data_IF_800095459959
#
_entry.id   IF_800095459959
#
_cell.length_a   1.000
_cell.length_b   1.000
_cell.length_c   1.000
_cell.angle_alpha   90.00
_cell.angle_beta   90.00
_cell.angle_gamma   90.00
#
_symmetry.space_group_name_H-M   'P 1'
#
loop_
_entity.id
_entity.type
_entity.pdbx_description
1 polymer ?
#
# COMPACT_ATOMS: atom_id res chain seq x y z
N UNK A 1 -3.43 -1.83 6.46
CA UNK A 1 -2.12 -1.81 7.01
C UNK A 1 -0.90 -1.37 6.26
N UNK A 2 -0.05 -0.95 8.00
CA UNK A 2 0.91 -0.53 7.37
C UNK A 2 2.47 -1.75 7.25
N UNK A 3 3.32 -1.57 6.34
CA UNK A 3 4.65 -2.66 6.62
C UNK A 3 5.39 -1.39 6.54
N UNK A 4 6.60 -1.25 7.54
CA UNK A 4 7.47 -1.16 7.70
C UNK A 4 9.05 -1.12 7.47
N UNK A 5 9.54 -0.03 6.73
CA UNK A 5 10.94 -0.48 6.00
C UNK A 5 11.86 -1.36 6.54
N UNK A 6 11.66 -1.38 7.91
CA UNK A 6 12.81 -2.67 8.56
C UNK A 6 12.46 -3.88 7.85
N UNK A 7 10.93 -4.37 7.52
CA UNK A 7 10.08 -5.33 6.97
C UNK A 7 10.92 -6.01 5.58
N UNK A 8 11.85 -7.41 6.09
CA UNK A 8 12.31 -7.78 4.88
C UNK A 8 11.39 -8.90 4.17
N UNK A 9 10.72 -9.79 5.38
CA UNK A 9 9.46 -11.02 4.24
C UNK A 9 8.56 -10.69 4.99
N UNK A 10 7.53 -11.26 4.62
CA UNK A 10 6.04 -10.92 5.27
C UNK A 10 6.03 -13.00 4.73
N UNK A 11 6.32 -13.75 5.95
CA UNK A 11 5.78 -14.98 5.74
C UNK A 11 4.40 -14.96 5.74
N UNK A 12 3.68 -16.46 5.60
CA UNK A 12 2.66 -16.52 5.63
C UNK A 12 2.14 -17.90 5.77
N UNK A 13 0.23 -18.33 6.15
CA UNK A 13 -0.73 -17.03 5.96
C UNK A 13 -0.49 -16.20 7.26
N UNK A 14 -0.82 -15.16 7.58
CA UNK A 14 -0.66 -13.85 8.23
C UNK A 14 -1.88 -13.58 8.69
N UNK A 15 -2.89 -13.10 6.98
CA UNK A 15 -3.51 -12.40 7.21
C UNK A 15 -5.13 -12.97 6.49
N UNK A 16 -6.19 -13.71 7.01
CA UNK A 16 -7.32 -13.54 6.57
C UNK A 16 -8.52 -12.18 7.22
N UNK A 17 -8.45 -11.29 6.29
CA UNK A 17 -9.10 -9.97 6.94
C UNK A 17 -9.84 -9.71 5.93
N UNK A 18 -11.21 -9.86 5.88
CA UNK A 18 -12.38 -9.24 4.77
C UNK A 18 -12.47 -7.50 4.97
N UNK A 19 -11.48 -6.98 6.33
CA UNK A 19 -11.86 -5.75 5.98
C UNK A 19 -10.40 -4.78 5.96
N UNK A 20 -10.10 -5.27 5.24
CA UNK A 20 -8.43 -4.64 4.74
C UNK A 20 -8.34 -4.16 3.39
N UNK A 21 -8.82 -2.53 3.57
CA UNK A 21 -9.31 -1.81 2.34
C UNK A 21 -7.22 -1.37 1.78
N UNK A 22 -6.73 -1.28 2.53
CA UNK A 22 -4.89 -0.61 2.21
C UNK A 22 -3.79 -1.48 2.75
N UNK A 23 -3.23 -1.46 1.74
CA UNK A 23 -1.64 -2.03 2.33
C UNK A 23 -0.93 -0.31 1.99
N UNK A 24 -0.22 -0.21 2.58
CA UNK A 24 0.88 0.74 2.65
C UNK A 24 2.37 0.21 3.23
N UNK A 25 2.85 0.27 1.77
CA UNK A 25 4.41 0.19 2.33
C UNK A 25 4.83 1.26 2.75
N UNK A 26 6.37 1.19 3.94
CA UNK A 26 7.39 2.37 3.60
C UNK A 26 8.30 2.87 2.62
N UNK A 27 8.36 3.83 2.64
CA UNK A 27 9.66 4.83 1.44
C UNK A 27 10.98 3.84 1.93
N UNK A 28 11.34 3.30 0.72
CA UNK A 28 12.88 2.40 0.96
C UNK A 28 12.25 1.13 1.57
N UNK A 29 11.09 0.44 1.43
CA UNK A 29 10.66 -0.75 1.55
C UNK A 29 11.77 -1.59 1.67
N UNK A 30 12.59 -2.87 2.03
CA UNK A 30 13.25 -3.87 2.35
C UNK A 30 12.49 -4.71 2.17
N UNK A 31 11.65 -5.15 2.29
CA UNK A 31 10.53 -6.16 1.45
C UNK A 31 10.83 -6.59 0.22
N UNK A 32 11.38 -7.92 0.40
CA UNK A 32 12.05 -8.79 -0.51
C UNK A 32 11.04 -10.00 -1.32
N UNK A 33 10.42 -10.02 -0.17
CA UNK A 33 9.15 -11.72 0.06
C UNK A 33 7.80 -11.42 0.67
N UNK A 34 6.75 -11.51 -0.13
CA UNK A 34 5.58 -12.11 0.11
C UNK A 34 5.25 -13.36 0.18
N UNK A 35 5.28 -13.97 1.25
CA UNK A 35 4.09 -15.22 1.31
C UNK A 35 2.90 -15.80 0.89
N UNK A 36 2.97 -17.11 0.97
CA UNK A 36 1.41 -17.53 0.67
C UNK A 36 0.23 -17.03 1.31
N UNK A 37 -0.92 -17.05 0.86
CA UNK A 37 -2.26 -16.44 1.64
C UNK A 37 -2.08 -15.46 2.18
N UNK A 38 -1.15 -14.13 2.08
CA UNK A 38 -1.04 -13.07 2.93
C UNK A 38 -2.05 -12.36 2.85
N UNK A 39 -3.00 -12.19 1.80
CA UNK A 39 -3.96 -11.17 1.50
C UNK A 39 -4.97 -12.27 1.06
N UNK A 40 -5.44 -13.53 1.71
CA UNK A 40 -6.29 -14.66 1.34
C UNK A 40 -7.93 -13.92 2.07
N UNK A 41 -8.20 -13.55 1.33
CA UNK A 41 -9.87 -13.30 1.69
C UNK A 41 -10.38 -11.97 1.64
N UNK A 42 -9.18 -10.99 1.65
CA UNK A 42 -8.96 -9.49 1.25
C UNK A 42 -9.92 -8.72 0.78
N UNK A 43 -11.28 -8.96 0.77
CA UNK A 43 -12.70 -8.86 -0.03
C UNK A 43 -12.73 -7.39 0.00
N UNK A 44 -12.41 -6.53 0.65
CA UNK A 44 -11.74 -5.18 0.03
C UNK A 44 -10.95 -4.20 0.08
N UNK A 45 -9.90 -4.98 0.00
CA UNK A 45 -8.91 -4.51 -1.38
C UNK A 45 -8.89 -4.49 -2.42
N UNK A 46 -8.91 -3.41 -2.89
CA UNK A 46 -8.97 -2.62 -4.12
C UNK A 46 -7.95 -2.86 -5.07
N UNK A 47 -6.97 -2.38 -3.95
CA UNK A 47 -5.11 -1.86 -4.78
C UNK A 47 -4.48 -1.63 -4.00
N UNK A 48 -3.15 -2.66 -4.57
CA UNK A 48 -1.97 -2.86 -3.84
C UNK A 48 -0.80 -2.36 -4.81
N UNK A 49 0.26 -1.79 -4.33
CA UNK A 49 1.52 -0.82 -5.02
C UNK A 49 2.78 -1.87 -4.51
N UNK A 50 3.44 -2.81 -4.93
CA UNK A 50 4.52 -3.25 -4.39
C UNK A 50 5.87 -2.57 -4.34
N UNK A 51 6.45 -2.13 -3.38
CA UNK A 51 7.84 -1.71 -3.60
C UNK A 51 8.92 -2.34 -4.34
N UNK A 52 9.71 -1.35 -5.24
CA UNK A 52 11.17 -1.53 -6.25
C UNK A 52 11.36 -3.04 -5.35
N UNK A 53 11.83 -3.41 -4.22
CA UNK A 53 12.34 -4.29 -3.64
C UNK A 53 12.27 -5.50 -3.85
N UNK A 54 10.40 -6.01 -4.15
CA UNK A 54 9.75 -7.24 -4.04
C UNK A 54 10.55 -7.47 -5.25
N UNK A 55 10.40 -8.79 -4.57
CA UNK A 55 11.30 -9.82 -5.55
C UNK A 55 11.16 -11.26 -5.49
N UNK A 56 10.00 -11.34 -4.61
CA UNK A 56 9.14 -12.97 -4.53
C UNK A 56 7.58 -12.90 -4.23
N UNK A 57 7.09 -12.85 -4.97
CA UNK A 57 5.62 -13.01 -4.94
C UNK A 57 5.72 -14.44 -5.37
N UNK A 58 5.27 -14.81 -3.67
CA UNK A 58 4.57 -16.65 -3.26
C UNK A 58 6.15 -17.29 -3.80
N UNK A 59 6.78 -17.95 -2.59
CA UNK A 59 7.38 -19.65 -3.11
C UNK A 59 6.32 -20.79 -2.36
N UNK A 60 5.16 -20.61 -2.38
CA UNK A 60 4.12 -21.49 -1.50
C UNK A 60 4.32 -22.18 -3.16
N UNK A 61 3.88 -23.56 -3.24
CA UNK A 61 3.65 -24.62 -4.79
C UNK A 61 1.78 -23.97 -4.73
N UNK A 62 1.28 -23.29 -4.51
CA UNK A 62 0.14 -23.09 -4.81
C UNK A 62 -0.06 -22.05 -5.27
N UNK A 63 0.54 -20.49 -5.17
CA UNK A 63 0.58 -19.16 -5.17
C UNK A 63 -0.99 -18.51 -4.82
N UNK A 64 -0.93 -18.52 -3.37
CA UNK A 64 -2.31 -17.85 -3.44
C UNK A 64 -2.48 -16.63 -2.61
N UNK A 65 -1.22 -15.35 -2.81
CA UNK A 65 -1.49 -14.17 -1.72
C UNK A 65 -2.70 -13.45 -2.05
N UNK A 66 -3.19 -13.50 -3.07
CA UNK A 66 -4.56 -13.02 -2.88
C UNK A 66 -6.14 -13.48 -3.34
N UNK A 67 -5.93 -14.94 -3.00
CA UNK A 67 -7.11 -15.98 -3.22
C UNK A 67 -8.31 -15.49 -2.36
N UNK A 68 -9.61 -15.37 -3.45
CA UNK A 68 -10.68 -14.70 -3.00
C UNK A 68 -10.57 -12.94 -2.64
N UNK A 69 -9.77 -12.06 -3.29
CA UNK A 69 -9.79 -10.74 -3.21
C UNK A 69 -10.21 -10.51 -4.32
N UNK A 70 -11.80 -10.33 -3.96
CA UNK A 70 -13.06 -10.03 -4.79
C UNK A 70 -13.21 -8.66 -5.55
N UNK A 71 -12.73 -7.72 -4.52
CA UNK A 71 -12.60 -6.19 -5.06
C UNK A 71 -11.27 -5.59 -5.62
N UNK A 72 -10.41 -6.64 -5.59
CA UNK A 72 -9.24 -6.06 -6.22
C UNK A 72 -9.38 -5.65 -7.76
N UNK A 73 -8.79 -4.40 -7.82
CA UNK A 73 -8.62 -3.69 -8.95
C UNK A 73 -7.60 -4.11 -10.12
N UNK A 74 -6.42 -3.03 -9.29
CA UNK A 74 -5.63 -2.78 -9.70
C UNK A 74 -3.76 -3.66 -8.83
N UNK A 75 -3.31 -4.16 -9.60
CA UNK A 75 -1.76 -4.20 -9.03
C UNK A 75 -0.44 -3.25 -9.97
N UNK A 76 0.34 -2.72 -8.86
CA UNK A 76 1.15 -1.96 -9.48
C UNK A 76 2.78 -2.68 -8.81
N UNK A 77 3.33 -2.85 -9.64
CA UNK A 77 5.01 -2.99 -9.52
C UNK A 77 5.55 -0.98 -9.81
N UNK A 78 6.36 -1.10 -8.32
CA UNK A 78 7.61 -0.32 -9.02
C UNK A 78 7.99 -0.56 -9.91
N UNK A 79 9.32 0.21 -10.48
CA UNK A 79 10.14 0.13 -11.46
C UNK A 79 11.30 -0.09 -10.51
N UNK A 80 11.62 -1.72 -11.40
CA UNK A 80 12.55 -2.98 -10.58
C UNK A 80 11.97 -4.21 -9.34
N UNK A 81 10.48 -3.88 -9.62
CA UNK A 81 10.27 -5.10 -8.32
C UNK A 81 10.28 -6.36 -9.31
N UNK A 82 10.70 -7.66 -8.99
CA UNK A 82 10.90 -8.53 -9.85
C UNK A 82 11.16 -9.90 -8.86
N UNK A 83 10.02 -10.58 -8.77
CA UNK A 83 10.14 -11.98 -9.37
C UNK A 83 8.60 -12.47 -8.93
N UNK A 84 7.91 -13.33 -9.91
CA UNK A 84 6.71 -14.32 -9.62
C UNK A 84 7.42 -15.56 -9.80
N UNK A 85 6.87 -15.90 -8.46
CA UNK A 85 7.88 -17.43 -9.14
C UNK A 85 6.63 -18.60 -8.93
N UNK A 86 5.41 -18.31 -9.06
CA UNK A 86 4.12 -19.51 -9.42
C UNK A 86 4.85 -20.15 -11.20
N UNK A 87 5.78 -20.96 -10.98
CA UNK A 87 6.18 -21.40 -12.42
C UNK A 87 5.23 -22.43 -12.63
N UNK A 88 4.68 -23.08 -11.46
CA UNK A 88 3.76 -24.18 -11.49
C UNK A 88 2.40 -24.67 -11.95
N UNK A 89 1.98 -25.32 -12.22
CA UNK A 89 0.53 -25.70 -13.09
C UNK A 89 -0.14 -26.04 -11.79
N UNK A 90 -1.20 -25.24 -11.68
CA UNK A 90 -2.09 -24.93 -10.31
C UNK A 90 -2.20 -23.33 -9.64
N UNK A 91 -1.18 -22.76 -10.04
CA UNK A 91 -1.33 -21.77 -9.04
C UNK A 91 -2.88 -20.90 -9.06
N UNK A 92 -3.09 -20.09 -8.08
CA UNK A 92 -4.36 -19.90 -7.10
C UNK A 92 -4.07 -18.00 -7.13
N UNK A 93 -2.81 -17.44 -7.56
CA UNK A 93 -2.56 -16.42 -6.58
C UNK A 93 -3.80 -15.25 -7.03
N UNK A 94 -4.85 -15.25 -7.95
CA UNK A 94 -6.06 -14.60 -8.73
C UNK A 94 -7.11 -15.45 -8.53
N UNK A 95 -7.05 -16.28 -8.15
CA UNK A 95 -8.28 -17.10 -7.78
C UNK A 95 -9.07 -16.39 -6.73
N UNK A 96 -10.46 -16.22 -7.65
CA UNK A 96 -11.40 -15.81 -7.43
C UNK A 96 -11.20 -13.77 -7.02
N UNK A 97 -10.36 -13.49 -7.72
CA UNK A 97 -10.62 -12.21 -7.71
C UNK A 97 -11.02 -11.51 -9.00
N UNK A 98 -11.79 -10.56 -9.25
CA UNK A 98 -12.53 -10.16 -10.23
C UNK A 98 -11.53 -9.67 -11.30
N UNK A 99 -11.85 -8.71 -12.14
CA UNK A 99 -11.10 -8.50 -13.16
C UNK A 99 -9.72 -7.70 -12.63
N UNK A 100 -9.04 -8.01 -12.47
CA UNK A 100 -7.46 -7.45 -11.84
C UNK A 100 -6.67 -6.57 -13.15
N UNK A 101 -6.40 -5.07 -13.55
CA UNK A 101 -5.37 -4.69 -14.48
C UNK A 101 -3.95 -4.71 -13.34
N UNK A 102 -3.02 -5.12 -14.51
CA UNK A 102 -1.95 -5.21 -13.76
C UNK A 102 -0.80 -3.82 -14.38
N UNK A 103 0.03 -3.32 -13.80
CA UNK A 103 0.69 -2.29 -13.91
C UNK A 103 1.71 -2.63 -13.56
N UNK A 104 3.30 -2.34 -14.46
CA UNK A 104 4.48 -2.40 -14.13
C UNK A 104 5.53 -1.71 -15.31
N UNK A 105 6.41 -1.83 -14.69
CA UNK A 105 7.81 -1.04 -16.11
C UNK A 105 8.18 -2.42 -16.50
N UNK A 106 8.10 -2.31 -18.38
CA UNK A 106 8.83 -3.39 -19.19
C UNK A 106 7.84 -4.79 -18.79
N UNK A 107 7.99 -5.15 -20.29
CA UNK A 107 7.75 -6.06 -21.51
C UNK A 107 8.62 -7.63 -20.61
N UNK A 108 8.12 -8.42 -19.82
CA UNK A 108 8.89 -9.54 -19.78
C UNK A 108 9.33 -9.59 -17.98
N UNK A 109 8.96 -8.82 -17.61
CA UNK A 109 9.20 -8.66 -15.59
C UNK A 109 7.92 -9.89 -15.41
N UNK A 110 8.30 -10.13 -14.04
CA UNK A 110 7.08 -11.06 -12.86
C UNK A 110 5.63 -10.52 -13.13
N UNK A 111 5.36 -9.41 -13.06
CA UNK A 111 4.14 -8.88 -12.96
C UNK A 111 3.25 -9.34 -14.50
N UNK A 112 4.11 -8.76 -16.20
CA UNK A 112 3.77 -9.12 -16.70
C UNK A 112 3.20 -10.38 -17.01
N UNK A 113 4.15 -11.61 -16.73
CA UNK A 113 4.16 -12.78 -16.45
C UNK A 113 3.01 -13.83 -15.48
N UNK A 114 2.69 -13.13 -14.32
CA UNK A 114 1.57 -13.09 -13.75
C UNK A 114 0.16 -12.77 -14.55
N UNK A 115 0.06 -11.48 -15.33
CA UNK A 115 -0.42 -10.87 -16.20
C UNK A 115 -1.41 -12.07 -17.63
N UNK A 116 0.17 -12.46 -18.03
CA UNK A 116 -0.27 -13.63 -19.08
C UNK A 116 -0.89 -15.20 -18.66
N UNK A 117 0.11 -15.45 -17.10
CA UNK A 117 -0.48 -16.66 -17.09
C UNK A 117 -2.36 -16.61 -16.56
N UNK A 118 -2.75 -15.40 -15.50
CA UNK A 118 -3.96 -15.04 -15.45
C UNK A 118 -5.28 -14.66 -16.33
N UNK A 119 -4.68 -14.39 -17.74
CA UNK A 119 -5.44 -13.70 -18.91
C UNK A 119 -5.78 -12.44 -18.06
N UNK A 120 -4.91 -11.45 -17.69
CA UNK A 120 -4.89 -10.36 -17.06
C UNK A 120 -4.63 -9.18 -18.22
N UNK A 121 -5.34 -8.11 -18.35
CA UNK A 121 -4.55 -6.90 -18.69
C UNK A 121 -3.42 -6.48 -18.03
N UNK A 122 -2.23 -6.03 -18.85
CA UNK A 122 -1.24 -6.12 -18.07
C UNK A 122 -0.92 -4.41 -19.02
N UNK A 123 -0.35 -3.31 -18.18
CA UNK A 123 -0.42 -2.06 -18.75
C UNK A 123 1.40 -1.64 -18.47
N UNK A 124 2.29 -1.87 -19.53
CA UNK A 124 3.64 -1.40 -19.68
C UNK A 124 3.59 0.30 -18.75
N UNK A 125 3.76 0.74 -17.92
CA UNK A 125 3.87 2.21 -17.32
C UNK A 125 5.02 2.40 -16.93
N UNK A 126 6.19 3.27 -17.18
CA UNK A 126 6.98 3.76 -16.64
C UNK A 126 6.91 4.85 -15.87
N UNK A 127 5.62 5.19 -16.22
CA UNK A 127 5.05 6.08 -13.96
C UNK A 127 4.63 4.57 -13.39
N UNK A 128 5.78 5.08 -12.16
CA UNK A 128 5.85 4.43 -11.17
C UNK A 128 3.90 4.32 -10.71
N UNK A 129 4.18 3.55 -9.56
CA UNK A 129 3.27 3.97 -8.31
C UNK A 129 3.62 5.71 -8.58
N UNK A 130 2.82 6.40 -8.84
CA UNK A 130 3.16 7.91 -8.86
C UNK A 130 1.49 8.31 -8.76
N UNK A 131 0.44 8.21 -8.89
CA UNK A 131 -0.71 8.23 -8.18
C UNK A 131 -0.70 7.90 -6.83
N UNK A 132 -0.91 8.71 -5.75
CA UNK A 132 -1.65 8.66 -4.65
C UNK A 132 -2.69 7.83 -4.59
N UNK A 133 -3.04 6.52 -3.90
CA UNK A 133 -3.73 5.68 -4.20
C UNK A 133 -4.55 5.66 -3.07
N UNK A 134 -3.68 6.43 -2.31
CA UNK A 134 -4.61 6.77 -0.47
C UNK A 134 -3.34 7.27 0.57
N UNK A 135 -3.87 8.34 1.69
CA UNK A 135 -3.23 8.88 2.56
C UNK A 135 -3.87 7.66 3.71
N UNK A 136 -2.89 7.67 4.78
CA UNK A 136 -2.93 6.88 5.98
C UNK A 136 -2.59 7.70 6.93
N UNK A 137 -2.34 7.78 7.94
CA UNK A 137 -1.40 7.75 9.58
C UNK A 137 -1.30 6.45 10.20
N UNK A 138 0.40 6.50 10.47
CA UNK A 138 0.98 5.59 11.61
C UNK A 138 -0.02 5.22 12.87
N UNK A 139 -0.22 6.86 13.35
CA UNK A 139 -0.49 7.15 14.36
C UNK A 139 -1.71 8.01 14.25
N UNK A 140 -2.85 7.39 14.86
CA UNK A 140 -3.70 7.98 15.08
C UNK A 140 -3.41 9.02 16.11
N UNK A 141 -3.26 10.51 16.04
CA UNK A 141 -3.02 11.28 17.20
C UNK A 141 -4.59 11.82 18.18
N UNK A 142 -5.00 11.21 18.65
CA UNK A 142 -6.24 10.50 20.10
C UNK A 142 -5.77 12.41 20.68
N UNK A 143 -4.81 12.88 20.65
CA UNK A 143 -4.58 13.96 22.16
C UNK A 143 -3.33 14.71 21.24
N UNK A 144 -2.94 16.14 21.43
CA UNK A 144 -2.24 16.66 21.82
C UNK A 144 -1.76 17.11 23.16
N UNK A 145 -1.31 17.18 24.02
CA UNK A 145 -1.28 18.42 25.16
C UNK A 145 -1.03 19.97 24.77
N UNK A 146 -1.82 20.99 25.44
CA UNK A 146 -1.30 22.30 25.28
C UNK A 146 -0.23 22.63 25.46
N UNK A 147 0.81 23.23 24.42
CA UNK A 147 1.66 23.55 24.00
C UNK A 147 2.88 22.57 23.69
N UNK A 148 2.36 21.56 23.51
CA UNK A 148 3.28 20.43 22.98
C UNK A 148 2.93 20.30 21.91
N UNK A 149 3.63 19.54 20.68
CA UNK A 149 3.99 19.18 19.40
C UNK A 149 4.14 17.51 19.04
N UNK A 150 2.87 17.04 18.28
CA UNK A 150 3.29 15.43 17.50
C UNK A 150 3.08 15.50 16.71
N UNK A 151 4.10 14.78 15.43
CA UNK A 151 4.33 14.08 14.57
C UNK A 151 2.77 13.80 13.52
N UNK A 152 2.51 13.59 12.39
CA UNK A 152 1.48 13.42 12.20
C UNK A 152 2.51 12.40 11.36
N UNK A 153 2.71 10.86 12.00
CA UNK A 153 3.38 10.17 10.84
C UNK A 153 2.36 9.47 9.93
N UNK A 154 2.41 10.87 8.49
CA UNK A 154 1.34 10.14 7.72
C UNK A 154 2.59 9.52 6.66
N UNK A 155 1.73 8.28 6.12
CA UNK A 155 1.97 7.96 4.36
C UNK A 155 1.16 7.92 3.73
N UNK A 156 1.73 8.21 2.89
CA UNK A 156 0.97 8.29 1.44
C UNK A 156 1.53 7.16 0.49
N UNK A 157 0.47 6.60 -0.11
CA UNK A 157 0.35 5.16 -0.79
C UNK A 157 -0.19 5.56 -2.58
N UNK A 158 0.86 4.78 -3.15
CA UNK A 158 2.19 4.45 -2.96
C UNK A 158 3.14 5.59 -2.16
N UNK A 159 4.34 5.24 -1.93
CA UNK A 159 5.55 5.92 -1.50
C UNK A 159 5.43 7.11 -2.67
N UNK A 160 5.23 8.81 -2.69
CA UNK A 160 5.44 9.32 -3.37
C UNK A 160 7.25 9.74 -3.85
N UNK A 161 7.66 9.41 -5.02
CA UNK A 161 8.66 9.77 -5.40
C UNK A 161 8.92 10.95 -6.08
N UNK A 162 7.56 12.12 -6.30
CA UNK A 162 7.84 13.26 -7.09
C UNK A 162 7.34 14.02 -6.01
N UNK A 163 7.20 15.73 -6.58
CA UNK A 163 7.32 16.85 -6.10
C UNK A 163 5.75 17.36 -5.08
N UNK A 164 5.22 16.09 -5.19
CA UNK A 164 3.79 16.23 -4.88
C UNK A 164 3.88 16.35 -3.21
N UNK A 165 3.31 17.89 -2.73
CA UNK A 165 3.49 18.20 -1.40
C UNK A 165 1.63 17.89 -0.58
N UNK A 166 2.36 17.23 0.05
CA UNK A 166 1.07 17.13 1.25
C UNK A 166 -0.05 18.35 1.89
N UNK A 167 -0.88 18.62 1.36
CA UNK A 167 -1.53 20.34 2.48
C UNK A 167 -1.97 19.74 3.62
N UNK A 168 -1.88 19.77 4.84
CA UNK A 168 -2.36 19.60 6.20
C UNK A 168 -3.05 20.80 6.24
N UNK A 169 -4.30 20.57 6.80
CA UNK A 169 -5.46 21.93 6.91
C UNK A 169 -5.59 21.13 8.79
N UNK A 170 -6.25 22.17 10.05
CA UNK A 170 -6.60 21.80 11.19
C UNK A 170 -8.00 22.36 10.74
N UNK A 171 -8.81 20.96 11.11
CA UNK A 171 -10.49 21.91 11.14
C UNK A 171 -11.08 23.02 12.19
N UNK A 172 -9.63 23.22 13.54
CA UNK A 172 -10.11 24.37 14.35
C UNK A 172 -8.72 24.47 14.56
N UNK A 173 -7.97 25.78 14.07
CA UNK A 173 -6.95 26.57 14.43
C UNK A 173 -6.56 27.05 15.71
N UNK A 174 -7.97 27.75 16.51
CA UNK A 174 -7.75 28.14 18.17
C UNK A 174 -7.68 26.93 18.88
N UNK A 175 -7.58 25.61 18.53
CA UNK A 175 -7.74 24.52 19.31
C UNK A 175 -5.99 23.81 18.74
N UNK A 176 -5.45 23.68 17.91
CA UNK A 176 -4.83 22.80 17.13
C UNK A 176 -3.95 23.21 16.26
N UNK A 177 -3.02 23.68 15.86
CA UNK A 177 -2.38 23.87 14.63
C UNK A 177 -1.04 23.02 13.82
N UNK A 178 -1.57 22.85 12.75
CA UNK A 178 -0.61 21.96 11.71
C UNK A 178 0.41 22.60 11.22
N UNK A 179 1.69 22.30 11.07
CA UNK A 179 2.79 23.13 10.24
C UNK A 179 2.09 22.03 8.68
N UNK A 180 3.59 22.62 7.67
CA UNK A 180 3.46 21.91 6.44
C UNK A 180 4.30 20.51 6.18
N UNK A 181 4.44 20.28 7.55
CA UNK A 181 5.47 18.64 7.69
C UNK A 181 4.71 18.12 8.65
N UNK A 182 3.76 18.21 8.58
CA UNK A 182 2.51 17.48 9.33
C UNK A 182 2.68 17.88 11.16
N UNK A 183 3.18 18.45 11.73
CA UNK A 183 3.76 18.86 13.04
C UNK A 183 2.34 19.86 13.60
N UNK A 184 1.59 18.51 14.65
CA UNK A 184 0.00 19.22 15.38
C UNK A 184 0.74 19.81 16.42
N UNK A 185 0.56 21.23 16.53
CA UNK A 185 0.99 21.51 18.35
C UNK A 185 -0.71 22.26 18.71
N UNK A 186 -0.85 21.79 19.65
CA UNK A 186 -2.06 21.57 20.81
C UNK A 186 -2.06 23.60 21.63
N UNK A 187 -2.97 24.21 20.87
CA UNK A 187 -3.01 26.02 21.61
C UNK A 187 -4.01 25.95 22.61
N UNK A 188 -5.13 25.13 22.49
CA UNK A 188 -6.17 25.29 23.80
C UNK A 188 -6.61 24.01 23.95
N UNK A 189 -7.27 23.90 25.21
CA UNK A 189 -8.05 22.57 25.27
C UNK A 189 -9.60 22.36 24.55
N UNK A 190 -9.51 21.55 24.16
CA UNK A 190 -10.32 21.62 22.72
C UNK A 190 -11.09 19.68 22.66
N UNK A 191 -12.28 19.37 21.96
CA UNK A 191 -12.90 18.43 21.99
C UNK A 191 -12.52 18.02 20.34
N UNK A 192 -11.71 16.82 19.89
CA UNK A 192 -11.90 16.29 19.12
C UNK A 192 -10.71 16.67 17.41
N UNK A 193 -9.24 16.53 17.32
CA UNK A 193 -9.08 17.12 16.26
C UNK A 193 -9.54 16.37 14.19
N UNK A 194 -10.30 17.00 14.31
CA UNK A 194 -10.66 16.31 12.90
C UNK A 194 -9.51 16.36 11.51
N UNK A 195 -9.05 15.63 11.04
CA UNK A 195 -7.53 15.86 9.70
C UNK A 195 -8.47 15.02 8.65
N UNK A 196 -8.53 16.19 7.62
CA UNK A 196 -8.54 16.20 6.52
C UNK A 196 -7.24 16.48 5.57
N UNK A 197 -6.84 15.29 4.52
CA UNK A 197 -5.92 15.62 3.74
C UNK A 197 -6.71 15.38 2.40
N UNK A 198 -5.63 16.19 1.63
CA UNK A 198 -6.68 15.87 0.21
C UNK A 198 -5.39 15.74 -1.08
N UNK A 199 -5.11 15.04 -1.79
CA UNK A 199 -4.29 14.71 -2.81
C UNK A 199 -4.79 15.63 -3.93
N UNK A 200 -3.96 16.30 -5.00
CA UNK A 200 -4.78 16.93 -6.08
C UNK A 200 -4.86 15.62 -7.02
#
# INVERSE_FOLDING_TARGET
MYIPSSVAKIEGPMWMSEKLKQVVFASESKLTFLGGEVFDSCKELENICFPASINTLSDDFWGSEFLYCENLKTLYAAPGAGIYSCEYFGCQTLSGCGQVTIYGEGSSNALSRLAEQFDRPYQDVSQSCDRVLGITFQDTVQSVVKGESKSLNTVIYPSIKSDEVLTYTSSDESIAVVDANGNVKGIQEGTELTQDVRSR
#
